data_IF_067879039550
#
_entry.id   IF_067879039550
#
_cell.length_a   1.000
_cell.length_b   1.000
_cell.length_c   1.000
_cell.angle_alpha   90.00
_cell.angle_beta   90.00
_cell.angle_gamma   90.00
#
_symmetry.space_group_name_H-M   'P 1'
#
loop_
_entity.id
_entity.type
_entity.pdbx_description
1 polymer ?
#
# COMPACT_ATOMS: atom_id res chain seq x y z
N UNK A 1 -14.99 14.86 -7.24
CA UNK A 1 -13.45 14.88 -7.17
C UNK A 1 -13.06 15.78 -8.77
N UNK A 2 -12.19 16.52 -8.05
CA UNK A 2 -11.56 17.53 -9.40
C UNK A 2 -10.99 16.51 -10.45
N UNK A 3 -10.53 16.90 -11.87
CA UNK A 3 -9.94 15.77 -12.69
C UNK A 3 -8.31 15.35 -11.70
N UNK A 4 -7.41 16.72 -11.47
CA UNK A 4 -6.08 16.35 -10.77
C UNK A 4 -6.20 15.57 -9.47
N UNK A 5 -6.78 15.54 -9.37
CA UNK A 5 -7.10 14.62 -7.62
C UNK A 5 -7.33 12.92 -8.37
N UNK A 6 -8.16 12.72 -9.22
CA UNK A 6 -8.29 11.19 -10.30
C UNK A 6 -6.65 11.03 -10.67
N UNK A 7 -5.98 12.06 -11.20
CA UNK A 7 -5.03 11.99 -12.21
C UNK A 7 -3.80 11.58 -11.05
N UNK A 8 -3.49 12.36 -9.77
CA UNK A 8 -2.22 11.98 -8.97
C UNK A 8 -3.07 10.44 -8.43
N UNK A 9 -4.39 10.36 -7.87
CA UNK A 9 -4.26 8.98 -7.67
C UNK A 9 -3.59 7.72 -8.71
N UNK A 10 -4.23 8.05 -9.71
CA UNK A 10 -3.49 6.85 -10.93
C UNK A 10 -2.39 7.13 -10.93
N UNK A 11 -1.76 8.30 -10.95
CA UNK A 11 0.20 8.00 -11.12
C UNK A 11 0.49 7.45 -9.70
N UNK A 12 -0.31 7.29 -8.54
CA UNK A 12 0.35 6.33 -7.48
C UNK A 12 0.25 5.14 -7.60
N UNK A 13 -1.06 4.47 -8.24
CA UNK A 13 -1.11 3.27 -9.18
C UNK A 13 -0.23 2.73 -9.38
N UNK A 14 0.11 3.93 -10.29
CA UNK A 14 1.30 3.07 -11.85
C UNK A 14 2.71 3.14 -11.12
N UNK A 15 2.79 4.32 -9.92
CA UNK A 15 3.82 3.98 -8.91
C UNK A 15 4.29 2.44 -8.42
N UNK A 16 3.18 2.33 -7.87
CA UNK A 16 3.11 1.08 -7.01
C UNK A 16 3.57 0.04 -7.42
N UNK A 17 2.58 -0.06 -8.81
CA UNK A 17 2.84 -1.14 -9.69
C UNK A 17 3.87 -1.65 -10.49
N UNK A 18 4.70 -0.22 -10.76
CA UNK A 18 6.40 -0.44 -11.10
C UNK A 18 7.25 -0.31 -10.04
N UNK A 19 6.93 0.03 -8.82
CA UNK A 19 7.66 -0.44 -7.57
C UNK A 19 7.64 -2.23 -7.27
N UNK A 20 6.56 -2.52 -7.00
CA UNK A 20 6.16 -3.78 -6.65
C UNK A 20 6.56 -4.89 -7.84
N UNK A 21 6.07 -4.70 -9.38
CA UNK A 21 6.12 -5.87 -10.19
C UNK A 21 7.28 -5.16 -11.04
N UNK A 22 8.37 -4.81 -10.83
CA UNK A 22 9.70 -4.27 -11.52
C UNK A 22 10.32 -4.16 -10.71
N UNK A 23 10.43 -2.90 -9.46
CA UNK A 23 11.76 -2.90 -8.78
C UNK A 23 12.50 -3.65 -8.08
N UNK A 24 11.20 -4.32 -7.16
CA UNK A 24 11.40 -4.72 -6.18
C UNK A 24 11.86 -6.92 -6.11
N UNK A 25 11.16 -7.17 -7.40
CA UNK A 25 12.23 -8.37 -8.13
C UNK A 25 13.31 -8.43 -8.88
N UNK A 26 13.89 -6.98 -9.31
CA UNK A 26 15.13 -6.83 -9.74
C UNK A 26 15.87 -6.73 -8.45
N UNK A 27 15.57 -6.38 -7.52
CA UNK A 27 16.70 -6.11 -6.52
C UNK A 27 16.63 -7.35 -5.61
N UNK A 28 15.79 -8.41 -6.31
CA UNK A 28 16.16 -9.81 -4.71
C UNK A 28 16.64 -10.68 -6.08
N UNK A 29 16.66 -10.22 -7.67
CA UNK A 29 17.70 -11.05 -8.64
C UNK A 29 18.67 -10.49 -8.40
N UNK A 30 19.09 -9.31 -7.91
CA UNK A 30 20.56 -8.58 -7.96
C UNK A 30 20.97 -9.13 -6.35
N UNK A 31 20.18 -9.94 -5.31
CA UNK A 31 20.44 -10.42 -4.26
C UNK A 31 21.34 -9.05 -2.80
N UNK A 32 20.41 -8.00 -3.47
CA UNK A 32 20.18 -6.76 -2.69
C UNK A 32 19.96 -7.17 -1.33
N UNK A 33 18.94 -7.78 -1.36
CA UNK A 33 18.76 -8.12 0.47
C UNK A 33 19.10 -9.78 0.91
N UNK A 34 20.26 -10.12 0.31
CA UNK A 34 20.94 -11.26 0.78
C UNK A 34 20.61 -12.62 0.19
N UNK A 35 21.16 -13.66 0.21
CA UNK A 35 21.36 -14.93 -0.53
C UNK A 35 20.20 -16.00 -0.03
N UNK A 36 19.47 -16.34 -1.00
CA UNK A 36 18.25 -17.09 -0.15
C UNK A 36 18.93 -18.45 -0.55
N UNK A 37 19.03 -19.24 0.67
CA UNK A 37 19.56 -20.97 0.85
C UNK A 37 18.14 -21.60 0.73
N UNK A 38 17.37 -21.70 1.44
CA UNK A 38 15.80 -22.26 1.63
C UNK A 38 15.18 -22.81 0.30
N UNK A 39 15.32 -21.77 -0.63
CA UNK A 39 14.41 -22.28 -2.00
C UNK A 39 14.97 -21.59 -2.67
N UNK A 40 14.97 -22.55 -4.29
CA UNK A 40 15.34 -21.56 -5.55
C UNK A 40 15.01 -20.28 -5.60
N UNK A 41 15.68 -19.10 -6.12
CA UNK A 41 15.42 -18.06 -6.53
C UNK A 41 13.93 -17.66 -7.26
N UNK A 42 14.40 -18.60 -8.25
CA UNK A 42 12.79 -18.49 -9.32
C UNK A 42 11.73 -18.54 -8.90
N UNK A 43 11.74 -19.71 -8.36
CA UNK A 43 10.20 -20.07 -7.59
C UNK A 43 9.99 -19.58 -6.43
N UNK A 44 10.88 -18.69 -5.50
CA UNK A 44 10.61 -17.65 -4.33
C UNK A 44 10.01 -16.15 -5.62
N UNK A 45 11.00 -16.19 -6.55
CA UNK A 45 10.38 -14.83 -7.54
C UNK A 45 9.00 -14.87 -7.58
N UNK A 46 8.64 -16.68 -8.10
CA UNK A 46 6.97 -16.61 -8.28
C UNK A 46 6.36 -16.40 -7.42
N UNK A 47 6.35 -16.91 -6.24
CA UNK A 47 5.76 -16.39 -4.52
C UNK A 47 5.20 -14.88 -4.63
N UNK A 48 6.82 -14.64 -4.78
CA UNK A 48 6.73 -12.87 -4.03
C UNK A 48 5.86 -12.16 -5.66
N UNK A 49 5.52 -12.62 -6.93
CA UNK A 49 4.64 -12.07 -7.50
C UNK A 49 3.41 -12.25 -7.06
N UNK A 50 2.78 -13.50 -6.81
CA UNK A 50 1.37 -13.70 -6.11
C UNK A 50 1.01 -12.78 -4.77
N UNK A 51 2.26 -13.05 -4.08
CA UNK A 51 1.89 -11.96 -2.58
C UNK A 51 1.94 -10.26 -3.08
N UNK A 52 3.20 -9.67 -4.07
CA UNK A 52 3.10 -8.75 -4.51
C UNK A 52 1.41 -8.54 -5.38
N UNK A 53 0.94 -8.89 -6.51
CA UNK A 53 -0.53 -8.64 -6.70
C UNK A 53 -1.63 -8.86 -5.67
N UNK A 54 -1.41 -9.60 -5.15
CA UNK A 54 -2.74 -9.75 -3.50
C UNK A 54 -2.77 -8.35 -2.84
N UNK A 55 -1.10 -7.96 -2.78
CA UNK A 55 -1.11 -6.55 -1.65
C UNK A 55 -1.29 -4.96 -2.82
N UNK A 56 -0.86 -5.38 -3.96
CA UNK A 56 -1.45 -4.34 -4.89
C UNK A 56 -2.94 -4.48 -4.79
N UNK A 57 -3.69 -5.45 -5.10
CA UNK A 57 -4.87 -5.19 -4.91
C UNK A 57 -5.98 -5.06 -4.12
N UNK A 58 -5.60 -5.60 -2.91
CA UNK A 58 -6.05 -5.46 -1.89
C UNK A 58 -6.06 -3.48 -1.52
N UNK A 59 -4.34 -3.29 -1.78
CA UNK A 59 -4.47 -1.97 -1.61
C UNK A 59 -5.06 -0.61 -2.29
N UNK A 60 -5.26 -1.14 -3.42
CA UNK A 60 -6.08 -0.16 -4.45
C UNK A 60 -7.42 0.10 -4.06
N UNK A 61 -7.99 -1.41 -3.42
CA UNK A 61 -9.40 -1.86 -2.97
C UNK A 61 -9.72 -1.18 -2.00
N UNK A 62 -8.96 -0.63 -0.98
CA UNK A 62 -9.19 -0.05 0.02
C UNK A 62 -9.04 1.57 -0.11
N UNK A 63 -8.20 1.46 -0.54
CA UNK A 63 -8.06 2.91 -1.54
C UNK A 63 -9.22 3.66 -2.43
N UNK A 64 -9.20 3.09 -3.19
CA UNK A 64 -11.07 3.14 -3.97
C UNK A 64 -12.00 2.98 -2.57
N UNK A 65 -12.39 2.32 -2.01
CA UNK A 65 -13.27 2.44 -1.21
C UNK A 65 -13.59 3.49 0.21
N UNK A 66 -12.25 4.12 0.35
CA UNK A 66 -11.62 5.25 0.91
C UNK A 66 -12.35 6.41 0.45
N UNK A 67 -12.42 6.78 -1.18
CA UNK A 67 -12.83 7.78 -1.64
C UNK A 67 -14.53 7.29 -1.87
N UNK A 68 -15.09 6.14 -2.50
CA UNK A 68 -16.16 6.12 -2.32
C UNK A 68 -17.23 6.54 -0.49
N UNK A 69 -16.95 6.05 0.11
CA UNK A 69 -17.25 6.01 1.69
C UNK A 69 -16.94 7.59 1.30
N UNK A 70 -16.07 8.29 1.28
CA UNK A 70 -15.77 9.56 1.40
C UNK A 70 -16.75 10.56 0.52
N UNK A 71 -16.63 10.27 -0.44
CA UNK A 71 -17.80 10.48 -1.59
C UNK A 71 -19.67 10.30 -1.24
N UNK A 72 -19.64 9.49 -0.66
CA UNK A 72 -21.05 9.04 0.06
C UNK A 72 -21.76 9.79 1.29
N UNK A 73 -20.85 10.03 1.84
CA UNK A 73 -20.70 10.44 3.72
C UNK A 73 -20.20 11.69 3.82
N UNK A 74 -20.17 12.72 2.71
CA UNK A 74 -19.57 14.13 2.89
C UNK A 74 -20.49 14.84 4.35
N UNK A 75 -21.16 14.80 4.54
CA UNK A 75 -21.55 14.92 6.02
C UNK A 75 -21.50 14.68 7.16
N UNK A 76 -20.77 13.21 7.27
CA UNK A 76 -20.34 12.65 8.02
C UNK A 76 -19.32 13.53 9.01
N UNK A 77 -19.29 13.34 10.46
CA UNK A 77 -18.07 14.10 11.37
C UNK A 77 -17.13 13.56 11.09
N UNK A 78 -16.04 14.03 10.92
CA UNK A 78 -14.46 14.20 10.88
C UNK A 78 -13.68 12.89 11.42
N UNK A 79 -14.01 13.11 13.01
CA UNK A 79 -13.65 12.02 13.38
C UNK A 79 -14.60 10.86 13.14
N UNK A 80 -15.36 10.51 12.94
CA UNK A 80 -16.17 9.12 11.83
C UNK A 80 -15.52 8.65 11.04
N UNK A 81 -14.96 9.61 10.05
CA UNK A 81 -14.51 9.50 8.87
C UNK A 81 -12.65 9.27 9.27
N UNK A 82 -12.24 9.91 10.27
CA UNK A 82 -10.79 9.88 10.66
C UNK A 82 -10.99 8.12 11.06
N UNK A 83 -11.74 8.24 11.94
CA UNK A 83 -11.89 6.63 12.73
C UNK A 83 -11.57 4.99 11.29
N UNK A 84 -12.21 5.71 10.74
CA UNK A 84 -12.86 5.01 8.97
C UNK A 84 -11.69 4.49 8.60
N UNK A 85 -10.96 5.81 8.50
CA UNK A 85 -9.63 5.50 7.82
C UNK A 85 -8.77 4.95 8.44
N UNK A 86 -8.37 4.94 9.79
CA UNK A 86 -7.69 4.33 10.37
C UNK A 86 -7.75 2.55 10.32
N UNK A 87 -9.28 2.38 10.52
CA UNK A 87 -10.00 1.11 10.20
C UNK A 87 -9.65 0.49 9.25
N UNK A 88 -9.74 0.87 8.29
CA UNK A 88 -8.94 0.94 6.38
C UNK A 88 -7.59 0.59 6.78
N UNK A 89 -6.47 1.78 7.64
CA UNK A 89 -5.19 1.15 7.55
C UNK A 89 -4.87 -0.19 8.34
N UNK A 90 -5.81 -0.29 9.31
CA UNK A 90 -5.37 -1.54 10.24
C UNK A 90 -5.66 -3.07 9.49
N UNK A 91 -6.81 -2.85 8.99
CA UNK A 91 -7.28 -3.79 7.70
C UNK A 91 -5.98 -4.38 6.68
N UNK A 92 -5.60 -3.25 6.11
CA UNK A 92 -4.83 -3.32 5.05
C UNK A 92 -3.31 -4.02 6.00
N UNK A 93 -2.81 -3.32 7.23
CA UNK A 93 -1.77 -4.17 7.34
C UNK A 93 -1.85 -5.63 8.47
N UNK A 94 -3.05 -5.63 8.36
CA UNK A 94 -3.67 -7.04 8.54
C UNK A 94 -3.44 -8.12 7.36
N UNK A 95 -4.19 -7.61 6.30
CA UNK A 95 -4.20 -8.36 5.19
C UNK A 95 -2.69 -8.59 4.85
N UNK A 96 -1.98 -7.30 4.38
CA UNK A 96 -0.45 -7.55 4.17
C UNK A 96 0.68 -8.55 4.84
N UNK A 97 0.16 -8.66 6.32
CA UNK A 97 1.07 -9.69 7.13
C UNK A 97 0.49 -10.91 6.74
N UNK A 98 -0.70 -11.53 6.58
CA UNK A 98 -1.18 -12.30 6.28
C UNK A 98 -0.30 -12.90 5.06
N UNK A 99 -0.76 -11.71 4.15
CA UNK A 99 -0.33 -12.21 2.92
C UNK A 99 1.14 -12.71 2.50
N UNK A 100 2.44 -12.19 3.16
CA UNK A 100 3.34 -12.32 3.59
C UNK A 100 3.61 -13.50 4.17
N UNK A 101 3.22 -13.83 5.39
CA UNK A 101 2.98 -15.22 6.02
C UNK A 101 2.61 -16.53 5.23
N UNK A 102 1.67 -16.39 4.51
CA UNK A 102 1.41 -17.54 3.87
C UNK A 102 2.39 -17.78 2.38
N UNK A 103 2.68 -16.69 1.75
CA UNK A 103 3.49 -16.44 0.75
C UNK A 103 4.77 -16.57 0.36
N UNK A 104 5.10 -16.40 1.70
CA UNK A 104 6.62 -16.69 2.09
C UNK A 104 7.04 -17.74 2.93
N UNK A 105 7.04 -19.02 2.49
CA UNK A 105 6.92 -20.24 2.84
C UNK A 105 8.22 -21.48 1.99
N UNK A 106 8.74 -21.95 2.57
CA UNK A 106 9.80 -23.09 1.88
C UNK A 106 8.93 -24.73 1.49
N UNK A 107 9.46 -25.37 1.17
CA UNK A 107 8.53 -26.62 0.57
C UNK A 107 7.97 -27.52 1.79
N UNK A 108 8.67 -27.47 3.07
CA UNK A 108 8.64 -27.48 3.95
C UNK A 108 7.25 -26.81 5.12
N UNK A 109 6.46 -25.76 4.56
CA UNK A 109 5.61 -25.09 4.90
C UNK A 109 6.56 -24.30 6.07
N UNK A 110 8.01 -24.25 6.22
CA UNK A 110 8.16 -22.58 7.11
C UNK A 110 8.66 -22.11 6.81
N UNK A 111 8.41 -20.53 7.46
CA UNK A 111 8.62 -19.49 7.31
C UNK A 111 10.18 -19.24 6.51
N UNK A 112 10.17 -18.64 5.45
CA UNK A 112 11.64 -18.04 5.09
C UNK A 112 12.10 -16.81 5.22
N UNK A 113 13.06 -17.31 6.44
CA UNK A 113 13.69 -16.29 7.61
C UNK A 113 14.47 -15.15 7.04
N UNK A 114 15.10 -15.48 5.60
CA UNK A 114 15.98 -14.46 4.97
C UNK A 114 15.20 -13.55 3.80
N UNK A 115 13.57 -13.69 4.31
CA UNK A 115 13.80 -12.33 3.10
C UNK A 115 12.61 -11.91 3.82
N UNK A 116 11.95 -12.53 5.07
CA UNK A 116 10.65 -11.43 5.57
C UNK A 116 10.89 -10.21 6.51
N UNK A 117 12.20 -10.32 6.99
CA UNK A 117 12.26 -8.60 6.59
C UNK A 117 11.64 -7.47 5.66
N UNK A 118 12.86 -8.22 4.85
CA UNK A 118 12.77 -7.28 3.55
C UNK A 118 11.51 -7.51 3.04
N UNK A 119 10.88 -8.67 2.28
CA UNK A 119 9.32 -8.31 2.55
C UNK A 119 8.57 -7.83 2.76
N UNK A 120 8.07 -7.86 4.07
CA UNK A 120 7.44 -6.88 5.29
C UNK A 120 7.72 -5.44 4.80
N UNK A 121 8.96 -4.98 5.23
CA UNK A 121 9.33 -3.45 4.60
C UNK A 121 8.54 -3.51 3.79
N UNK A 122 9.19 -3.81 2.68
CA UNK A 122 9.05 -3.38 0.92
C UNK A 122 7.48 -3.08 0.60
N UNK A 123 6.29 -4.94 1.04
CA UNK A 123 5.12 -4.52 0.73
C UNK A 123 4.58 -3.51 1.80
N UNK A 124 5.03 -3.05 2.76
CA UNK A 124 4.59 -2.11 3.42
C UNK A 124 4.62 -0.74 3.47
N UNK A 125 5.90 -0.38 2.72
CA UNK A 125 6.15 0.56 2.21
C UNK A 125 5.08 0.76 1.04
N UNK A 126 4.98 -0.03 0.44
CA UNK A 126 4.36 0.50 -0.93
C UNK A 126 2.53 0.42 -0.71
N UNK A 127 2.67 -1.12 0.37
CA UNK A 127 0.83 -0.69 0.29
C UNK A 127 0.13 0.52 1.09
N UNK A 128 0.71 0.79 2.03
CA UNK A 128 0.60 1.93 3.55
C UNK A 128 0.63 3.40 3.21
N UNK A 129 2.10 3.49 2.59
CA UNK A 129 2.64 4.63 1.95
C UNK A 129 1.91 4.98 0.61
N UNK A 130 2.66 4.23 -0.74
CA UNK A 130 2.87 4.51 -1.84
C UNK A 130 1.47 4.60 -2.62
N UNK A 131 0.31 3.31 -2.11
CA UNK A 131 -1.14 3.18 -2.49
C UNK A 131 -2.19 3.27 -1.21
N UNK A 132 -1.70 3.44 0.14
CA UNK A 132 -3.40 4.10 0.46
C UNK A 132 -3.13 5.08 1.40
N UNK A 133 -2.15 5.53 1.61
CA UNK A 133 -1.56 6.57 2.52
C UNK A 133 -1.43 8.22 1.65
N UNK A 134 -0.50 8.06 0.52
CA UNK A 134 -0.17 8.98 -0.21
C UNK A 134 -1.29 9.46 -1.08
N UNK A 135 -1.87 8.64 -1.59
CA UNK A 135 -3.17 8.76 -2.85
C UNK A 135 -4.37 9.72 -1.78
N UNK A 136 -4.66 8.89 -0.68
CA UNK A 136 -5.66 9.73 0.21
C UNK A 136 -5.49 11.05 1.12
N UNK A 137 -3.93 11.61 1.55
CA UNK A 137 -3.79 12.39 1.74
C UNK A 137 -3.71 13.88 1.27
N UNK A 138 -3.21 13.38 -0.28
CA UNK A 138 -3.13 14.24 -1.09
C UNK A 138 -3.96 14.55 -2.27
N UNK A 139 -5.34 13.52 -2.43
CA UNK A 139 -6.40 13.49 -3.01
C UNK A 139 -7.91 13.39 -2.67
N UNK A 140 -8.01 13.84 -1.52
CA UNK A 140 -8.85 13.53 -0.49
C UNK A 140 -9.91 15.11 -1.23
N UNK A 141 -11.16 15.26 -1.35
CA UNK A 141 -11.51 16.08 -1.82
C UNK A 141 -12.07 17.04 -0.94
N UNK A 142 -12.27 18.67 -1.58
CA UNK A 142 -12.85 19.86 -0.87
C UNK A 142 -12.78 20.17 0.61
N UNK A 143 -13.79 20.25 1.70
CA UNK A 143 -13.70 21.10 2.69
C UNK A 143 -13.37 20.22 3.77
N UNK A 144 -13.04 18.69 3.45
CA UNK A 144 -12.78 17.66 4.13
C UNK A 144 -11.26 16.89 4.44
N UNK A 145 -10.27 17.82 3.25
CA UNK A 145 -9.01 17.66 3.26
C UNK A 145 -8.36 17.95 3.92
N UNK A 146 -8.75 19.02 5.31
CA UNK A 146 -7.84 18.95 6.71
C UNK A 146 -7.89 18.41 7.65
N UNK A 147 -8.85 17.49 7.58
CA UNK A 147 -9.22 17.12 9.08
C UNK A 147 -9.51 14.69 9.04
N UNK A 148 -9.94 14.71 7.98
CA UNK A 148 -9.96 13.44 7.69
C UNK A 148 -8.89 12.43 8.02
N UNK A 149 -7.94 12.64 7.18
CA UNK A 149 -6.67 12.13 6.73
C UNK A 149 -5.70 12.81 7.64
N UNK A 150 -4.45 11.56 8.45
CA UNK A 150 -3.25 12.25 9.47
C UNK A 150 -2.91 13.04 8.39
N UNK A 151 -1.84 13.95 8.57
CA UNK A 151 -0.88 14.65 8.11
C UNK A 151 -1.55 15.55 6.85
N UNK A 152 -2.68 15.49 6.37
CA UNK A 152 -2.95 16.12 5.31
C UNK A 152 -3.35 17.76 5.56
N UNK A 153 -2.74 18.22 6.34
CA UNK A 153 -3.11 19.86 6.72
C UNK A 153 -1.76 20.51 6.23
N UNK A 154 -0.38 19.34 6.91
CA UNK A 154 0.93 19.43 6.43
C UNK A 154 1.16 19.29 5.23
N UNK A 155 0.71 18.39 4.42
CA UNK A 155 0.62 17.92 2.68
C UNK A 155 -0.04 19.00 2.01
N UNK A 156 -0.76 19.21 2.27
CA UNK A 156 -1.34 20.00 1.61
C UNK A 156 -0.66 21.41 1.21
N UNK A 157 -0.53 21.84 2.92
CA UNK A 157 0.44 22.97 3.54
C UNK A 157 1.92 23.36 2.18
N UNK A 158 2.38 22.28 1.85
CA UNK A 158 3.80 21.76 1.14
C UNK A 158 3.52 21.69 0.13
N UNK A 159 2.43 21.64 -0.65
CA UNK A 159 2.03 21.68 -2.07
C UNK A 159 1.29 23.11 -2.42
N UNK A 160 1.16 23.88 -1.73
CA UNK A 160 0.68 25.05 -1.59
C UNK A 160 -0.94 25.72 -2.11
N UNK A 161 -1.37 24.34 -1.28
CA UNK A 161 -2.98 24.05 -1.66
C UNK A 161 -3.58 24.34 -0.43
N UNK A 162 -3.65 25.92 -0.03
CA UNK A 162 -4.78 26.09 1.21
C UNK A 162 -5.78 26.70 0.82
#
# INVERSE_FOLDING_TARGET
>A
MKPGEIIRIAMFFLLGLLLMMWLQPLLYRQRVFGVLRSMPLNEWIGKYYVAAWIVFGVSVLFTVGWYFLLLYNQGAPSRTLKLIWYLGLFLLVVAVSLVVYFNNRDAAGNLIQETVVSLMGLLFLDSVIVLYWLPTVTSTPGLLKKKTVPMAKIVNHLMGRN
#
